data_IF_977017315133
#
_entry.id   IF_977017315133
#
_cell.length_a   1.000
_cell.length_b   1.000
_cell.length_c   1.000
_cell.angle_alpha   90.00
_cell.angle_beta   90.00
_cell.angle_gamma   90.00
#
_symmetry.space_group_name_H-M   'P 1'
#
loop_
_entity.id
_entity.type
_entity.pdbx_description
1 polymer ?
#
# COMPACT_ATOMS: atom_id res chain seq x y z
N UNK A 1 -71.45 -58.63 11.41
CA UNK A 1 -70.90 -58.71 12.66
C UNK A 1 -69.49 -57.30 12.06
N UNK A 2 -69.24 -56.44 12.57
CA UNK A 2 -68.39 -55.24 12.77
C UNK A 2 -67.08 -55.64 11.58
N UNK A 3 -66.74 -54.64 10.73
CA UNK A 3 -65.55 -54.63 10.15
C UNK A 3 -65.90 -53.02 10.08
N UNK A 4 -64.81 -52.51 10.97
CA UNK A 4 -64.20 -51.07 11.22
C UNK A 4 -63.07 -50.87 9.93
N UNK A 5 -63.50 -50.40 9.14
CA UNK A 5 -62.56 -49.93 8.16
C UNK A 5 -61.81 -48.30 8.84
N UNK A 6 -60.31 -48.30 9.12
CA UNK A 6 -59.82 -47.55 9.52
C UNK A 6 -59.12 -46.88 8.39
N UNK A 7 -59.89 -45.65 7.45
CA UNK A 7 -59.06 -45.20 6.33
C UNK A 7 -57.59 -43.85 7.26
N UNK A 8 -56.48 -44.70 6.67
CA UNK A 8 -54.93 -44.19 6.76
C UNK A 8 -54.97 -42.85 5.79
N UNK A 9 -55.50 -41.91 6.59
CA UNK A 9 -54.90 -40.81 5.17
C UNK A 9 -53.48 -40.45 5.57
N UNK A 10 -52.73 -40.76 4.04
CA UNK A 10 -51.88 -40.41 4.48
C UNK A 10 -50.74 -38.97 3.61
N UNK A 11 -50.91 -38.23 4.66
CA UNK A 11 -50.53 -36.83 4.40
C UNK A 11 -48.93 -36.97 3.71
N UNK A 12 -48.59 -36.53 2.46
CA UNK A 12 -47.23 -36.90 1.95
C UNK A 12 -46.75 -35.58 2.23
N UNK A 13 -46.13 -35.05 3.31
CA UNK A 13 -45.56 -33.93 3.34
C UNK A 13 -44.28 -33.07 2.41
N UNK A 14 -44.32 -32.92 0.82
CA UNK A 14 -42.72 -32.47 0.66
C UNK A 14 -42.37 -31.49 1.24
N UNK A 15 -41.19 -32.08 1.19
CA UNK A 15 -40.21 -31.09 1.88
C UNK A 15 -39.82 -30.55 0.37
N UNK A 16 -39.68 -29.82 -0.32
CA UNK A 16 -39.04 -29.31 -1.01
C UNK A 16 -37.89 -28.23 0.04
N UNK A 17 -36.68 -28.88 -0.15
CA UNK A 17 -35.46 -28.42 -0.28
C UNK A 17 -34.51 -28.23 -1.00
N UNK A 18 -35.08 -26.42 -1.21
CA UNK A 18 -35.06 -25.21 -1.93
C UNK A 18 -33.34 -25.11 -1.69
N UNK A 19 -32.67 -26.02 -2.52
CA UNK A 19 -31.30 -25.74 -2.70
C UNK A 19 -31.19 -23.84 -2.46
N UNK A 20 -30.26 -22.99 -1.78
CA UNK A 20 -30.00 -21.92 -1.70
C UNK A 20 -29.29 -22.07 -2.53
N UNK A 21 -28.90 -21.48 -3.40
CA UNK A 21 -26.95 -21.95 -3.79
C UNK A 21 -27.04 -20.22 -3.39
N UNK A 22 -25.87 -20.57 -2.54
CA UNK A 22 -25.23 -19.68 -1.90
C UNK A 22 -24.25 -19.41 -3.30
N UNK A 23 -24.10 -18.37 -4.09
CA UNK A 23 -23.33 -17.78 -4.87
C UNK A 23 -22.50 -17.05 -3.83
N UNK A 24 -21.13 -17.98 -3.48
CA UNK A 24 -19.89 -16.96 -3.08
C UNK A 24 -19.54 -16.30 -4.18
N UNK A 25 -19.73 -15.08 -3.64
CA UNK A 25 -19.57 -13.89 -4.78
C UNK A 25 -18.10 -13.94 -4.22
N UNK A 26 -17.23 -14.62 -4.73
CA UNK A 26 -15.88 -14.04 -4.79
C UNK A 26 -15.81 -12.42 -5.04
N UNK A 27 -15.71 -11.86 -3.83
CA UNK A 27 -15.25 -10.55 -4.02
C UNK A 27 -13.52 -10.49 -4.12
N UNK A 28 -13.26 -10.25 -5.78
CA UNK A 28 -11.61 -10.47 -5.49
C UNK A 28 -11.21 -9.50 -4.83
N UNK A 29 -10.06 -9.49 -3.71
CA UNK A 29 -9.98 -8.68 -3.15
C UNK A 29 -9.43 -7.31 -4.18
N UNK A 30 -9.60 -6.29 -4.01
CA UNK A 30 -9.47 -5.28 -4.30
C UNK A 30 -7.91 -4.86 -4.22
N UNK A 31 -7.39 -4.88 -5.30
CA UNK A 31 -5.33 -5.24 -5.28
C UNK A 31 -5.23 -3.85 -5.04
N UNK A 32 -4.62 -3.80 -3.36
CA UNK A 32 -4.44 -2.84 -2.67
C UNK A 32 -3.35 -1.53 -3.60
N UNK A 33 -4.36 -0.51 -3.69
CA UNK A 33 -2.91 0.74 -4.80
C UNK A 33 -1.68 0.89 -3.79
N UNK A 34 -0.85 1.19 -4.88
CA UNK A 34 0.79 1.18 -4.80
C UNK A 34 0.61 2.86 -3.76
N UNK A 35 1.57 2.99 -2.96
CA UNK A 35 1.64 4.69 -2.54
C UNK A 35 3.41 4.89 -3.07
N UNK A 36 3.58 6.00 -3.45
CA UNK A 36 4.43 7.06 -4.54
C UNK A 36 4.92 7.62 -3.04
N UNK A 37 6.19 7.47 -2.38
CA UNK A 37 7.01 8.39 -1.56
C UNK A 37 7.20 9.42 -2.53
N UNK A 38 7.47 10.61 -2.16
CA UNK A 38 7.84 11.73 -2.97
C UNK A 38 8.68 12.90 -2.60
N UNK A 39 10.13 12.59 -2.54
CA UNK A 39 10.58 13.75 -1.73
C UNK A 39 11.13 14.81 -2.60
N UNK A 40 11.15 16.15 -2.70
CA UNK A 40 11.59 17.01 -3.35
C UNK A 40 12.61 17.62 -2.36
N UNK A 41 13.96 17.57 -2.83
CA UNK A 41 15.32 18.27 -1.93
C UNK A 41 16.22 19.20 -2.60
N UNK A 42 16.43 20.39 -1.93
CA UNK A 42 17.60 20.93 -2.17
C UNK A 42 18.62 20.77 -1.05
N UNK A 43 19.56 20.36 -1.48
CA UNK A 43 20.53 19.84 -0.68
C UNK A 43 21.82 21.12 -0.10
N UNK A 44 21.75 21.57 1.58
CA UNK A 44 22.08 22.63 1.36
C UNK A 44 23.46 22.50 1.98
N UNK A 45 23.95 21.22 2.83
CA UNK A 45 25.45 20.62 3.16
C UNK A 45 25.54 19.43 2.46
N UNK A 46 26.15 19.30 1.48
CA UNK A 46 26.52 17.88 0.47
C UNK A 46 26.97 16.88 1.43
N UNK A 47 27.95 17.24 2.30
CA UNK A 47 28.85 16.64 3.16
C UNK A 47 27.60 15.60 4.43
N UNK A 48 26.94 16.81 4.97
CA UNK A 48 25.98 15.95 5.99
C UNK A 48 25.00 15.29 5.10
N UNK A 49 24.20 15.76 3.98
CA UNK A 49 23.54 15.07 3.26
C UNK A 49 23.97 13.70 3.01
N UNK A 50 25.33 13.65 2.26
CA UNK A 50 25.57 12.26 2.07
C UNK A 50 25.60 11.14 3.29
N UNK A 51 25.43 12.04 4.32
CA UNK A 51 25.75 11.36 5.33
C UNK A 51 24.58 10.28 5.68
N UNK A 52 23.56 10.85 5.47
CA UNK A 52 21.93 10.71 5.45
C UNK A 52 21.71 9.56 4.37
N UNK A 53 22.09 9.96 2.92
CA UNK A 53 21.59 8.95 1.80
C UNK A 53 22.62 7.95 2.34
N UNK A 54 23.37 7.86 2.48
CA UNK A 54 24.11 6.13 2.69
C UNK A 54 23.37 5.44 3.73
N UNK A 55 22.77 5.89 4.90
CA UNK A 55 22.20 5.28 5.84
C UNK A 55 20.75 4.89 5.37
N UNK A 56 19.98 5.24 4.81
CA UNK A 56 18.62 5.31 3.73
C UNK A 56 18.51 3.84 3.14
N UNK A 57 19.75 2.95 2.90
CA UNK A 57 19.16 1.89 2.30
C UNK A 57 19.05 0.89 3.50
N UNK A 58 19.99 0.76 4.72
CA UNK A 58 19.81 -0.33 5.66
C UNK A 58 18.45 0.52 6.65
N UNK A 59 17.89 1.12 6.63
CA UNK A 59 16.45 1.62 7.01
C UNK A 59 15.33 0.77 6.28
N UNK A 60 15.50 0.62 5.03
CA UNK A 60 14.74 0.21 3.93
C UNK A 60 14.50 -1.50 4.08
N UNK A 61 16.05 -2.25 4.40
CA UNK A 61 16.01 -3.69 4.35
C UNK A 61 15.07 -4.48 4.85
N UNK A 62 13.87 -4.00 6.14
CA UNK A 62 13.05 -4.79 6.59
C UNK A 62 11.99 -4.89 5.89
N UNK A 63 12.03 -3.33 4.43
CA UNK A 63 10.72 -3.69 3.56
C UNK A 63 11.27 -3.95 2.33
N UNK A 64 12.42 -5.01 2.43
CA UNK A 64 12.93 -5.73 0.86
C UNK A 64 11.78 -6.24 -0.09
N UNK A 65 11.54 -6.32 -1.39
CA UNK A 65 10.60 -6.91 -1.70
C UNK A 65 9.00 -6.03 -1.80
N UNK A 66 9.27 -5.03 -1.14
CA UNK A 66 7.72 -4.24 -0.34
C UNK A 66 7.81 -2.82 -1.41
N UNK A 67 9.28 -2.37 -1.82
CA UNK A 67 9.59 -1.13 -2.39
C UNK A 67 10.15 -0.85 -3.39
N UNK A 68 10.32 0.15 -4.80
CA UNK A 68 11.17 0.16 -5.57
C UNK A 68 11.28 1.45 -5.53
N UNK A 69 12.71 1.66 -6.08
CA UNK A 69 12.64 3.18 -6.49
C UNK A 69 12.40 3.36 -7.63
N UNK A 70 11.59 4.88 -8.11
CA UNK A 70 11.03 4.75 -9.32
C UNK A 70 11.55 6.10 -10.17
N UNK A 71 12.06 7.21 -9.00
CA UNK A 71 13.23 8.20 -9.87
C UNK A 71 13.78 7.62 -8.06
N UNK A 72 15.99 8.35 -8.51
CA UNK A 72 16.76 8.74 -7.42
C UNK A 72 17.73 9.59 -8.05
N UNK A 73 17.64 10.70 -7.60
CA UNK A 73 18.54 11.26 -8.47
C UNK A 73 18.52 11.83 -9.93
N UNK A 74 17.31 11.85 -10.51
CA UNK A 74 17.64 11.87 -11.78
C UNK A 74 17.24 13.64 -12.15
N UNK A 75 17.75 14.11 -13.49
CA UNK A 75 17.69 15.05 -14.17
C UNK A 75 16.37 15.40 -14.46
N UNK A 76 15.76 16.63 -13.63
CA UNK A 76 14.82 17.42 -13.84
C UNK A 76 14.50 18.51 -15.13
N UNK A 77 13.59 18.21 -15.79
CA UNK A 77 13.52 19.13 -16.89
C UNK A 77 12.35 19.83 -16.71
N UNK A 78 12.19 21.56 -16.82
CA UNK A 78 10.92 22.31 -16.42
C UNK A 78 10.30 22.32 -17.68
N UNK A 79 8.83 21.93 -17.27
CA UNK A 79 7.99 22.10 -18.68
C UNK A 79 7.14 23.39 -18.47
N UNK A 80 6.72 23.24 -17.26
CA UNK A 80 6.56 24.56 -16.52
C UNK A 80 6.75 25.49 -15.21
N UNK A 81 6.87 26.07 -14.91
CA UNK A 81 7.22 26.44 -13.52
C UNK A 81 8.48 26.21 -13.14
N UNK A 82 9.11 25.99 -12.21
CA UNK A 82 10.06 25.97 -11.27
C UNK A 82 10.46 24.20 -11.34
N UNK A 83 11.44 23.33 -11.42
CA UNK A 83 11.32 22.08 -11.56
C UNK A 83 12.17 21.98 -10.07
N UNK A 84 11.98 21.03 -9.06
CA UNK A 84 12.94 20.75 -7.97
C UNK A 84 14.14 19.95 -8.00
N UNK A 85 14.87 21.12 -7.40
CA UNK A 85 16.79 20.43 -6.95
C UNK A 85 16.77 19.54 -7.18
N UNK A 86 15.95 18.54 -6.50
CA UNK A 86 16.44 16.86 -6.33
C UNK A 86 14.91 16.46 -5.80
N UNK A 87 15.05 15.11 -6.28
CA UNK A 87 14.11 14.02 -6.53
C UNK A 87 13.91 12.92 -6.45
N UNK A 88 13.37 12.53 -5.44
CA UNK A 88 13.90 10.99 -5.54
C UNK A 88 12.14 10.63 -5.09
N UNK A 89 11.87 9.44 -5.79
CA UNK A 89 10.26 8.59 -5.94
C UNK A 89 10.21 7.04 -5.72
N UNK A 90 10.05 6.27 -4.39
CA UNK A 90 9.72 5.26 -3.56
C UNK A 90 8.69 5.19 -4.04
N UNK A 91 8.39 3.85 -4.62
CA UNK A 91 6.90 3.49 -4.29
C UNK A 91 7.14 2.00 -3.65
N UNK A 92 6.03 2.07 -2.90
CA UNK A 92 5.89 0.97 -2.16
C UNK A 92 4.18 0.07 -2.36
N UNK A 93 4.30 -0.64 -1.99
CA UNK A 93 3.25 -1.85 -2.30
C UNK A 93 1.56 -1.60 -1.76
N UNK A 94 1.92 -0.71 -0.80
CA UNK A 94 0.43 0.06 0.29
C UNK A 94 1.23 1.64 0.93
N UNK A 95 0.11 2.58 0.75
CA UNK A 95 0.25 3.64 1.60
C UNK A 95 0.70 2.89 3.67
N UNK A 96 0.27 1.94 3.83
CA UNK A 96 0.47 1.46 5.38
C UNK A 96 1.62 0.76 5.47
N UNK A 97 2.88 0.51 4.30
CA UNK A 97 4.00 0.23 3.97
C UNK A 97 5.03 1.35 4.29
N UNK A 98 4.93 2.61 3.52
CA UNK A 98 5.36 3.46 3.16
C UNK A 98 5.42 4.42 4.36
N UNK A 99 4.30 4.17 5.11
CA UNK A 99 3.93 4.94 6.52
C UNK A 99 4.87 4.09 7.94
N UNK A 100 4.79 2.74 7.58
CA UNK A 100 5.53 1.68 8.52
C UNK A 100 7.05 2.20 8.67
N UNK A 101 7.36 2.40 7.43
CA UNK A 101 9.00 3.12 6.98
C UNK A 101 8.73 4.14 7.25
N UNK A 102 8.49 4.94 6.68
CA UNK A 102 8.68 6.54 7.44
C UNK A 102 8.82 6.74 8.99
N UNK A 103 7.49 6.24 9.58
CA UNK A 103 7.65 6.45 11.21
C UNK A 103 8.78 4.88 11.95
N UNK A 104 9.60 4.19 11.15
CA UNK A 104 10.43 3.14 11.86
C UNK A 104 11.50 3.51 12.86
N UNK A 105 11.45 3.62 14.01
CA UNK A 105 12.83 3.40 14.79
C UNK A 105 13.90 4.06 13.84
N UNK A 106 14.00 3.15 12.81
CA UNK A 106 15.86 3.25 11.98
C UNK A 106 15.29 4.58 11.21
N UNK A 107 14.57 4.94 10.21
CA UNK A 107 14.05 5.88 9.67
C UNK A 107 13.97 6.99 10.57
N UNK A 108 13.51 7.44 11.88
CA UNK A 108 13.97 8.24 12.80
C UNK A 108 15.19 8.50 12.81
N UNK A 109 15.64 7.70 13.50
CA UNK A 109 17.51 7.90 14.14
C UNK A 109 17.93 8.39 12.67
N UNK A 110 17.28 8.41 11.82
CA UNK A 110 18.91 9.58 10.34
C UNK A 110 17.69 10.45 9.80
N UNK A 111 16.49 10.84 10.38
CA UNK A 111 16.01 11.76 9.42
C UNK A 111 16.24 13.25 10.15
N UNK A 112 16.95 13.83 11.33
CA UNK A 112 17.28 14.80 11.56
C UNK A 112 18.69 15.30 10.77
N UNK A 113 19.64 14.21 10.52
CA UNK A 113 20.18 14.13 9.34
C UNK A 113 20.02 14.72 7.92
N UNK A 114 18.95 14.62 7.08
CA UNK A 114 18.40 15.20 6.33
C UNK A 114 18.03 16.33 6.25
N UNK A 115 17.07 16.32 7.65
CA UNK A 115 16.75 17.99 8.47
C UNK A 115 17.84 19.11 8.45
N UNK A 116 18.58 18.44 8.84
CA UNK A 116 19.85 19.83 9.24
C UNK A 116 20.58 20.16 7.96
N UNK A 117 20.56 19.17 6.65
CA UNK A 117 21.13 18.90 5.55
C UNK A 117 20.38 19.49 4.16
N UNK A 118 19.10 19.91 3.90
CA UNK A 118 18.62 20.44 3.18
C UNK A 118 17.26 20.83 3.26
N UNK A 119 16.82 21.59 2.35
CA UNK A 119 15.54 21.63 2.32
C UNK A 119 14.72 20.74 1.54
N UNK A 120 13.36 20.65 2.27
CA UNK A 120 12.91 19.44 2.04
C UNK A 120 11.59 19.16 1.72
N UNK A 121 11.32 19.22 0.94
CA UNK A 121 9.26 18.47 0.93
C UNK A 121 9.03 16.93 0.68
N UNK A 122 8.40 16.41 1.35
CA UNK A 122 8.54 14.81 1.44
C UNK A 122 6.74 14.75 1.51
N UNK A 123 6.15 13.76 0.90
CA UNK A 123 4.52 13.82 1.24
C UNK A 123 4.49 11.60 -0.03
N UNK A 124 3.45 11.66 0.63
CA UNK A 124 2.57 10.56 -0.16
C UNK A 124 1.77 10.41 -1.15
N UNK A 125 1.69 9.96 -2.48
CA UNK A 125 0.57 9.90 -2.99
C UNK A 125 0.07 8.41 -3.27
N UNK A 126 -1.18 8.31 -3.58
CA UNK A 126 -1.39 6.76 -3.24
C UNK A 126 -2.14 6.90 -4.92
N UNK A 127 -1.52 5.54 -5.84
CA UNK A 127 -1.43 5.33 -7.10
C UNK A 127 -2.31 4.83 -7.48
N UNK A 128 -2.98 4.28 -8.67
CA UNK A 128 -4.01 3.71 -9.07
C UNK A 128 -4.31 2.43 -8.61
N UNK A 129 -4.88 1.51 -8.81
CA UNK A 129 -4.93 0.22 -8.31
C UNK A 129 -4.15 -0.87 -9.20
N UNK A 130 -3.71 -1.74 -9.24
CA UNK A 130 -3.09 -2.30 -10.54
C UNK A 130 -4.40 -2.85 -11.53
N UNK A 131 -4.65 -2.87 -12.49
CA UNK A 131 -5.28 -3.53 -13.61
C UNK A 131 -5.46 -5.19 -13.59
#
# INVERSE_FOLDING_TARGET
MNMNGNLALAVLAGISVGAVSVMAVHAQGAKTPPAYLIAETEVTDRAAFQKYAEKVPETLEPFRGSFHYVVRGGKTQALEGQPPKGIVMIAFDSTEKALAWYNSPAYEAIKPLRQGASVSRMFLAEGLPPQ
#
